data_IF_631343501999
#
_entry.id   IF_631343501999
#
_cell.length_a   1.000
_cell.length_b   1.000
_cell.length_c   1.000
_cell.angle_alpha   90.00
_cell.angle_beta   90.00
_cell.angle_gamma   90.00
#
_symmetry.space_group_name_H-M   'P 1'
#
loop_
_entity.id
_entity.type
_entity.pdbx_description
1 polymer ?
#
# COMPACT_ATOMS: atom_id res chain seq x y z
N UNK A 1 -23.20 20.95 -4.67
CA UNK A 1 -22.46 21.10 -3.96
C UNK A 1 -21.29 19.68 -4.22
N UNK A 2 -20.53 19.49 -4.87
CA UNK A 2 -19.65 18.47 -4.73
C UNK A 2 -18.74 18.52 -3.61
N UNK A 3 -19.23 17.88 -2.28
CA UNK A 3 -17.49 18.16 -1.39
C UNK A 3 -16.59 17.16 -1.79
N UNK A 4 -15.53 17.83 -2.98
CA UNK A 4 -14.21 16.98 -3.10
C UNK A 4 -13.51 16.89 -1.57
N UNK A 5 -13.66 16.79 -0.67
CA UNK A 5 -12.46 16.35 0.78
C UNK A 5 -13.13 14.74 0.88
N UNK A 6 -12.80 13.50 -0.45
CA UNK A 6 -12.52 12.35 0.74
C UNK A 6 -11.30 13.00 0.96
N UNK A 7 -11.22 12.37 2.75
CA UNK A 7 -10.22 12.68 3.64
C UNK A 7 -9.01 11.23 3.36
N UNK A 8 -7.83 11.65 2.76
CA UNK A 8 -7.00 10.45 2.44
C UNK A 8 -7.11 9.51 2.83
N UNK A 9 -7.68 8.38 2.85
CA UNK A 9 -7.84 7.16 3.98
C UNK A 9 -6.45 6.72 4.07
N UNK A 10 -5.34 7.34 5.34
CA UNK A 10 -4.69 7.23 5.90
C UNK A 10 -4.45 5.78 5.89
N UNK A 11 -5.22 4.66 6.67
CA UNK A 11 -5.13 3.61 6.97
C UNK A 11 -5.38 2.71 5.89
N UNK A 12 -5.99 3.05 4.63
CA UNK A 12 -5.84 2.29 3.17
C UNK A 12 -4.50 2.73 2.60
N UNK A 13 -3.98 3.63 2.18
CA UNK A 13 -2.37 3.74 2.24
C UNK A 13 -1.33 2.90 2.72
N UNK A 14 -1.14 2.77 4.55
CA UNK A 14 -0.42 2.16 4.85
C UNK A 14 -0.55 0.76 5.08
N UNK A 15 -1.84 0.27 4.40
CA UNK A 15 -1.90 -1.13 4.21
C UNK A 15 -1.15 -1.62 3.24
N UNK A 16 -0.93 -0.89 1.99
CA UNK A 16 0.02 -1.19 0.30
C UNK A 16 0.84 -0.45 0.26
N UNK A 17 2.05 -0.76 1.43
CA UNK A 17 3.56 -0.34 1.44
C UNK A 17 4.19 -1.06 0.22
N UNK A 18 5.47 -0.07 -0.30
CA UNK A 18 5.94 -0.56 -1.41
C UNK A 18 6.75 -1.87 -0.66
N UNK A 19 7.52 -2.90 -1.49
CA UNK A 19 8.00 -4.34 -1.18
C UNK A 19 6.81 -5.46 -0.50
N UNK A 20 6.10 -4.59 -0.30
CA UNK A 20 4.65 -5.92 0.30
C UNK A 20 4.53 -6.76 -0.27
N UNK A 21 4.37 -8.37 -0.18
CA UNK A 21 4.10 -10.09 -1.05
C UNK A 21 2.75 -9.91 -1.10
N UNK A 22 2.23 -9.25 -2.29
CA UNK A 22 1.04 -10.46 -2.33
C UNK A 22 0.54 -10.92 -3.55
N UNK A 23 -0.61 -11.60 -3.76
CA UNK A 23 -0.75 -12.61 -4.52
C UNK A 23 -2.38 -11.90 -5.14
N UNK A 24 -2.13 -12.48 -6.75
CA UNK A 24 -3.53 -12.12 -7.11
C UNK A 24 -4.41 -12.99 -7.01
N UNK A 25 -5.73 -12.67 -6.33
CA UNK A 25 -7.07 -13.70 -6.56
C UNK A 25 -7.67 -14.67 -7.59
N UNK A 26 -6.94 -13.73 -8.57
CA UNK A 26 -7.60 -14.46 -9.82
C UNK A 26 -5.94 -15.60 -10.57
N UNK A 27 -5.16 -15.39 -9.99
CA UNK A 27 -3.73 -16.72 -10.27
C UNK A 27 -3.49 -16.80 -8.84
N UNK A 28 -3.86 -17.94 -8.68
CA UNK A 28 -3.10 -18.36 -7.10
C UNK A 28 -2.13 -19.01 -7.08
N UNK A 29 -0.87 -18.65 -6.47
CA UNK A 29 0.53 -19.19 -6.40
C UNK A 29 1.37 -18.34 -7.30
N UNK A 30 1.23 -17.10 -7.48
CA UNK A 30 1.49 -15.86 -8.09
C UNK A 30 1.77 -14.96 -7.53
N UNK A 31 2.81 -14.75 -7.39
CA UNK A 31 3.28 -13.37 -5.91
C UNK A 31 4.49 -12.40 -6.95
N UNK A 32 3.53 -11.38 -6.23
CA UNK A 32 4.45 -9.57 -6.63
C UNK A 32 4.07 -9.00 -5.42
N UNK A 33 5.63 -8.03 -5.64
CA UNK A 33 5.67 -6.75 -4.80
C UNK A 33 4.72 -5.35 -5.33
N UNK A 34 4.45 -4.74 -4.11
CA UNK A 34 3.55 -4.18 -4.57
C UNK A 34 4.92 -2.78 -4.80
N UNK A 35 4.79 -2.28 -6.13
CA UNK A 35 6.29 -1.01 -6.72
C UNK A 35 5.31 0.27 -5.78
N UNK A 36 4.13 0.80 -5.89
CA UNK A 36 3.90 1.74 -5.06
C UNK A 36 2.14 1.86 -5.25
N UNK A 37 1.32 2.76 -4.38
CA UNK A 37 0.16 2.86 -4.38
C UNK A 37 -0.14 4.58 -4.39
N UNK A 38 -1.26 5.15 -5.78
CA UNK A 38 -1.41 6.03 -6.13
C UNK A 38 -3.13 6.29 -5.64
N UNK A 39 -3.08 7.36 -4.32
CA UNK A 39 -3.97 7.11 -4.00
C UNK A 39 -5.25 8.35 -4.85
N UNK A 40 -4.77 8.82 -6.36
CA UNK A 40 -5.61 9.26 -6.81
C UNK A 40 -6.00 8.69 -8.33
N UNK A 41 -5.12 7.54 -8.58
CA UNK A 41 -5.89 6.42 -9.45
C UNK A 41 -6.64 5.25 -9.54
N UNK A 42 -7.56 5.13 -10.58
CA UNK A 42 -8.59 3.71 -10.33
C UNK A 42 -8.36 2.84 -11.25
N UNK A 43 -7.36 1.96 -10.88
CA UNK A 43 -7.09 1.18 -9.68
C UNK A 43 -5.67 1.64 -9.23
N UNK A 44 -5.60 2.36 -7.70
CA UNK A 44 -4.64 2.48 -7.43
C UNK A 44 -3.09 1.56 -6.55
N UNK A 45 -3.34 0.40 -7.22
CA UNK A 45 -1.98 -0.38 -7.21
C UNK A 45 -1.21 -0.82 -7.86
N UNK A 46 -0.10 -0.32 -7.98
CA UNK A 46 1.19 -0.56 -9.14
C UNK A 46 1.90 -2.15 -8.36
N UNK A 47 2.11 -2.98 -9.37
CA UNK A 47 2.50 -4.29 -9.12
C UNK A 47 4.30 -4.18 -9.78
N UNK A 48 5.12 -4.81 -9.31
CA UNK A 48 6.67 -5.00 -9.70
C UNK A 48 6.70 -5.71 -10.70
N UNK A 49 6.47 -5.36 -11.97
CA UNK A 49 6.34 -5.94 -13.59
C UNK A 49 5.28 -6.64 -14.06
N UNK A 50 3.47 -5.98 -13.18
CA UNK A 50 2.41 -5.99 -14.01
C UNK A 50 2.29 -4.70 -14.53
N UNK A 51 1.83 -5.06 -15.67
CA UNK A 51 1.56 -4.14 -16.80
C UNK A 51 0.13 -3.04 -16.77
N UNK A 52 -0.48 -3.55 -15.91
CA UNK A 52 -1.67 -2.56 -15.04
C UNK A 52 -1.57 -2.31 -13.77
N UNK A 53 -2.50 -1.13 -12.59
CA UNK A 53 -2.53 -1.04 -11.61
C UNK A 53 -3.54 -2.39 -11.39
N UNK A 54 -4.16 -2.33 -9.88
CA UNK A 54 -4.80 -3.65 -9.49
C UNK A 54 -5.61 -2.75 -8.37
N UNK A 55 -6.75 -3.35 -7.76
CA UNK A 55 -8.04 -3.10 -6.82
C UNK A 55 -7.25 -3.80 -5.67
N UNK A 56 -8.03 -3.30 -4.47
CA UNK A 56 -7.22 -3.83 -3.42
C UNK A 56 -7.73 -4.93 -3.26
N UNK A 57 -9.56 -5.40 -3.77
CA UNK A 57 -10.27 -6.89 -3.67
C UNK A 57 -9.37 -7.67 -4.75
N UNK A 58 -8.80 -7.77 -5.90
CA UNK A 58 -7.93 -8.37 -6.83
C UNK A 58 -7.01 -8.91 -6.37
N UNK A 59 -6.19 -8.66 -5.08
CA UNK A 59 -5.23 -8.90 -4.69
C UNK A 59 -5.75 -9.89 -2.95
N UNK A 60 -4.21 -10.27 -2.51
CA UNK A 60 -4.22 -10.87 -1.51
C UNK A 60 -2.89 -10.54 -0.53
N UNK A 61 -2.66 -9.72 0.56
CA UNK A 61 -1.28 -9.26 1.19
C UNK A 61 -1.00 -10.90 1.71
N UNK A 62 -0.06 -11.24 1.42
CA UNK A 62 0.74 -12.98 1.74
C UNK A 62 1.33 -12.12 3.19
N UNK A 63 2.54 -11.06 3.25
CA UNK A 63 3.26 -11.24 4.20
C UNK A 63 3.05 -9.61 5.12
N UNK A 64 2.94 -9.60 5.79
CA UNK A 64 2.89 -7.91 6.51
C UNK A 64 4.13 -7.84 7.18
N UNK A 65 5.02 -7.74 6.13
CA UNK A 65 6.36 -7.61 6.90
C UNK A 65 6.14 -6.60 7.91
N UNK A 66 6.82 -6.45 9.37
CA UNK A 66 7.08 -5.80 10.43
C UNK A 66 7.96 -4.14 9.50
N UNK A 67 7.10 -3.24 9.31
CA UNK A 67 7.87 -1.87 8.73
C UNK A 67 9.00 -2.06 9.55
N UNK A 68 10.19 -1.76 9.00
CA UNK A 68 11.53 -1.36 9.54
C UNK A 68 11.23 0.02 10.04
N UNK A 69 10.16 0.37 11.04
CA UNK A 69 10.22 1.75 11.49
C UNK A 69 11.64 2.22 11.59
N UNK A 70 11.72 3.34 11.72
CA UNK A 70 13.15 3.64 12.25
C UNK A 70 12.81 4.32 13.20
N UNK A 71 13.48 3.37 14.69
CA UNK A 71 13.26 4.37 16.03
C UNK A 71 13.31 5.91 15.84
N UNK A 72 12.09 6.45 16.64
CA UNK A 72 12.18 7.53 16.13
C UNK A 72 13.19 8.21 17.85
N UNK A 73 14.01 8.26 17.94
CA UNK A 73 15.22 8.94 18.53
C UNK A 73 14.32 10.57 19.46
N UNK A 74 13.46 10.21 20.50
CA UNK A 74 12.60 11.29 20.98
C UNK A 74 14.21 11.88 21.63
N UNK A 75 14.54 13.28 20.81
CA UNK A 75 15.37 14.25 21.66
C UNK A 75 14.67 14.71 22.79
N UNK A 76 15.22 14.99 23.77
CA UNK A 76 14.91 15.00 25.16
C UNK A 76 15.30 16.91 25.49
N UNK A 77 15.48 17.21 24.66
CA UNK A 77 15.50 19.41 24.49
C UNK A 77 14.17 19.76 23.91
N UNK A 78 13.29 19.80 24.91
CA UNK A 78 12.80 21.42 25.58
C UNK A 78 12.00 20.98 26.28
N UNK A 79 12.32 21.06 27.72
CA UNK A 79 11.14 21.08 28.90
C UNK A 79 10.58 22.76 29.02
#
# INVERSE_FOLDING_TARGET
MINAQSPIDWDEMFEYLPGTMVELNAQPGVTYQIDCYEACMVPPIWLVGDPRPRYPHEIRIMSRQQVKACELELEPSLA
#
